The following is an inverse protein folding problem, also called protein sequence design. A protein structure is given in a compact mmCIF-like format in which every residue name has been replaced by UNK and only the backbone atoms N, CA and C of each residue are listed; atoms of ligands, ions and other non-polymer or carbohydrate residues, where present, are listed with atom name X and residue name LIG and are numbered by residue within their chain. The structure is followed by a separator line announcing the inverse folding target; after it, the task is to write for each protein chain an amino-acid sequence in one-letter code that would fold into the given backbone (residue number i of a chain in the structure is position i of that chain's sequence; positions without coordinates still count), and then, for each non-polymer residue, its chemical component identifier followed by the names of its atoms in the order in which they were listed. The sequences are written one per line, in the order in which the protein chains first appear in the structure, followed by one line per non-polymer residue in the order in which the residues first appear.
data_IF_626992662347
#
_entry.id   IF_626992662347
#
_cell.length_a   1.000
_cell.length_b   1.000
_cell.length_c   1.000
_cell.angle_alpha   90.00
_cell.angle_beta   90.00
_cell.angle_gamma   90.00
#
_symmetry.space_group_name_H-M   'P 1'
#
loop_
_entity.id
_entity.type
_entity.pdbx_description
1 polymer ?
#
# COMPACT_ATOMS: atom_id res chain seq x y z
N UNK A 1 17.25 56.56 -37.12
CA UNK A 1 18.32 55.53 -37.25
C UNK A 1 18.91 54.77 -36.17
N UNK A 2 19.55 53.28 -36.18
CA UNK A 2 19.80 52.39 -34.80
C UNK A 2 20.70 52.60 -34.15
N UNK A 3 22.08 53.47 -34.65
CA UNK A 3 23.41 53.96 -34.20
C UNK A 3 23.32 55.56 -34.50
N UNK A 4 22.47 56.34 -34.96
CA UNK A 4 22.92 57.43 -35.39
C UNK A 4 22.10 58.46 -34.58
N UNK A 5 22.29 58.72 -33.39
CA UNK A 5 21.56 59.13 -32.27
C UNK A 5 21.52 60.90 -32.46
N UNK A 6 22.03 61.51 -32.78
CA UNK A 6 22.37 62.93 -33.47
C UNK A 6 21.17 63.24 -34.72
N UNK A 7 21.04 62.12 -35.76
CA UNK A 7 20.29 62.08 -36.90
C UNK A 7 21.23 63.35 -37.51
N UNK A 8 22.10 62.96 -37.75
CA UNK A 8 23.16 63.96 -38.99
C UNK A 8 23.55 63.17 -39.99
N UNK A 9 22.86 61.78 -40.53
CA UNK A 9 23.04 61.40 -41.50
C UNK A 9 24.79 59.84 -41.26
N UNK A 10 25.25 60.40 -40.52
CA UNK A 10 26.67 59.57 -40.34
C UNK A 10 26.29 58.98 -39.11
N UNK A 11 27.19 58.09 -39.03
CA UNK A 11 27.60 57.12 -37.57
C UNK A 11 28.68 57.35 -37.09
N UNK A 12 28.91 57.90 -36.09
CA UNK A 12 30.36 58.43 -35.11
C UNK A 12 30.95 56.94 -34.81
N UNK A 13 32.01 56.70 -34.15
CA UNK A 13 32.29 55.13 -33.74
C UNK A 13 31.81 54.79 -32.32
N UNK A 14 31.94 56.40 -31.75
CA UNK A 14 31.59 56.62 -30.42
C UNK A 14 29.84 55.80 -30.37
N UNK A 15 29.23 56.36 -31.55
CA UNK A 15 27.39 56.23 -31.36
C UNK A 15 27.26 54.41 -31.70
N UNK A 16 28.01 54.11 -32.82
CA UNK A 16 28.13 52.90 -32.78
C UNK A 16 28.75 51.60 -31.65
N UNK A 17 29.75 52.46 -30.82
CA UNK A 17 29.96 51.27 -29.61
C UNK A 17 28.73 51.72 -28.54
N UNK A 18 27.98 52.97 -28.28
CA UNK A 18 27.18 52.90 -27.11
C UNK A 18 25.84 52.00 -27.78
N UNK A 19 24.96 52.29 -29.15
CA UNK A 19 24.12 51.15 -29.45
C UNK A 19 24.37 50.32 -29.74
N UNK A 20 25.66 49.80 -30.22
CA UNK A 20 26.45 48.46 -30.02
C UNK A 20 26.35 47.39 -28.53
N UNK A 21 26.67 47.85 -27.67
CA UNK A 21 26.55 47.78 -26.31
C UNK A 21 25.14 47.92 -25.54
N UNK A 22 24.43 48.61 -25.72
CA UNK A 22 23.13 48.91 -25.94
C UNK A 22 22.27 47.60 -25.91
N UNK A 23 22.79 47.30 -27.24
CA UNK A 23 21.75 46.14 -28.07
C UNK A 23 22.60 44.87 -27.36
N UNK A 24 23.27 44.69 -27.16
CA UNK A 24 24.39 43.53 -26.34
C UNK A 24 23.49 43.30 -24.54
N UNK A 25 23.37 44.16 -24.03
CA UNK A 25 22.56 44.37 -23.11
C UNK A 25 21.26 44.11 -22.41
N UNK A 26 20.20 44.27 -24.11
CA UNK A 26 18.98 44.05 -24.10
C UNK A 26 18.87 42.77 -24.65
N UNK A 27 19.88 42.00 -25.75
CA UNK A 27 19.78 40.75 -26.20
C UNK A 27 20.28 40.07 -24.37
N UNK A 28 20.61 40.48 -23.95
CA UNK A 28 21.48 39.40 -22.76
C UNK A 28 20.55 39.31 -21.82
N UNK A 29 19.39 40.52 -21.55
CA UNK A 29 18.20 40.78 -20.93
C UNK A 29 17.07 40.18 -21.08
N UNK A 30 17.22 39.89 -22.49
CA UNK A 30 15.90 38.91 -23.18
C UNK A 30 16.03 37.71 -23.19
N UNK A 31 17.56 37.50 -23.56
CA UNK A 31 17.65 35.56 -23.03
C UNK A 31 17.57 35.71 -21.78
N UNK A 32 18.23 36.28 -20.57
CA UNK A 32 18.16 35.95 -18.93
C UNK A 32 16.59 35.86 -18.97
N UNK A 33 15.55 36.97 -19.42
CA UNK A 33 14.23 36.66 -19.20
C UNK A 33 13.72 35.23 -19.70
N UNK A 34 13.86 35.08 -20.92
CA UNK A 34 13.92 33.76 -21.57
C UNK A 34 13.90 32.41 -21.08
N UNK A 35 15.20 32.18 -20.57
CA UNK A 35 15.41 31.54 -19.52
C UNK A 35 14.70 30.92 -18.37
N UNK A 36 14.20 32.00 -17.71
CA UNK A 36 13.88 32.09 -16.68
C UNK A 36 12.27 31.78 -16.95
N UNK A 37 11.55 32.52 -17.60
CA UNK A 37 10.24 31.79 -18.10
C UNK A 37 10.24 29.97 -18.52
N UNK A 38 11.05 29.59 -19.46
CA UNK A 38 11.27 28.45 -19.92
C UNK A 38 11.40 27.66 -18.33
N UNK A 39 12.24 27.87 -17.56
CA UNK A 39 12.62 27.47 -16.60
C UNK A 39 11.35 27.36 -15.13
N UNK A 40 10.57 28.41 -15.24
CA UNK A 40 9.38 28.51 -14.68
C UNK A 40 8.07 27.42 -15.30
N UNK A 41 8.31 27.40 -16.34
CA UNK A 41 7.09 26.72 -17.24
C UNK A 41 7.31 25.51 -17.03
N UNK A 42 8.45 24.77 -17.15
CA UNK A 42 8.95 23.54 -16.92
C UNK A 42 8.43 22.79 -15.26
N UNK A 43 9.00 23.92 -14.12
CA UNK A 43 8.75 23.70 -12.62
C UNK A 43 7.07 23.53 -12.86
N UNK A 44 6.26 24.71 -13.16
CA UNK A 44 4.53 24.72 -13.23
C UNK A 44 4.44 23.12 -13.87
N UNK A 45 4.71 22.91 -15.21
CA UNK A 45 4.13 21.74 -15.72
C UNK A 45 4.52 20.58 -15.22
N UNK A 46 5.74 20.04 -14.03
CA UNK A 46 5.68 18.99 -13.30
C UNK A 46 5.18 19.02 -11.97
N UNK A 47 4.81 19.99 -11.52
CA UNK A 47 3.79 20.58 -10.16
C UNK A 47 2.85 20.04 -11.10
N UNK A 48 2.16 20.63 -12.21
CA UNK A 48 0.94 20.01 -12.74
C UNK A 48 0.45 18.22 -13.16
N UNK A 49 1.41 17.84 -13.49
CA UNK A 49 1.60 16.73 -13.47
C UNK A 49 1.74 15.91 -11.94
N UNK A 50 2.54 16.24 -11.28
CA UNK A 50 2.51 15.44 -10.39
C UNK A 50 1.64 16.06 -9.12
N UNK A 51 0.34 16.87 -9.56
CA UNK A 51 -1.16 17.10 -8.72
C UNK A 51 -1.86 16.03 -9.76
N UNK A 52 -1.96 16.09 -11.01
CA UNK A 52 -2.55 15.18 -11.78
C UNK A 52 -2.76 14.16 -11.30
N UNK A 53 -1.27 13.53 -11.01
CA UNK A 53 -1.44 12.08 -10.65
C UNK A 53 -1.60 11.98 -9.22
N UNK A 54 -1.65 12.78 -7.97
CA UNK A 54 -2.20 12.63 -6.91
C UNK A 54 -3.82 12.50 -6.72
N UNK A 55 -4.52 13.57 -7.85
CA UNK A 55 -5.93 13.44 -7.90
C UNK A 55 -6.01 12.02 -8.24
N UNK A 56 -5.58 11.07 -9.42
CA UNK A 56 -5.59 9.99 -10.36
C UNK A 56 -5.97 9.14 -8.80
N UNK A 57 -4.12 9.04 -8.25
CA UNK A 57 -4.52 7.95 -7.09
C UNK A 57 -5.69 8.16 -6.20
N UNK A 58 -6.05 9.21 -5.53
CA UNK A 58 -7.03 9.68 -4.86
C UNK A 58 -8.15 8.73 -5.53
N UNK A 59 -8.78 9.32 -6.87
CA UNK A 59 -9.89 8.88 -7.69
C UNK A 59 -10.14 7.32 -7.42
N UNK A 60 -8.26 6.95 -7.78
CA UNK A 60 -9.18 5.02 -7.62
C UNK A 60 -9.01 4.76 -6.34
N UNK A 61 -8.63 5.44 -5.15
CA UNK A 61 -9.00 5.02 -3.87
C UNK A 61 -10.34 4.83 -3.71
N UNK A 62 -10.75 5.91 -4.27
CA UNK A 62 -12.16 6.44 -3.53
C UNK A 62 -12.98 5.37 -4.38
N UNK A 63 -12.91 5.53 -5.52
CA UNK A 63 -13.63 4.62 -6.70
C UNK A 63 -13.50 2.45 -5.49
N UNK A 64 -12.41 2.36 -5.02
CA UNK A 64 -12.21 0.70 -4.53
C UNK A 64 -13.05 0.88 -3.02
N UNK A 65 -13.23 2.13 -2.29
CA UNK A 65 -14.00 2.17 -1.15
C UNK A 65 -15.18 2.61 -1.57
N UNK A 66 -16.02 2.77 -2.70
CA UNK A 66 -17.09 2.86 -3.22
C UNK A 66 -17.80 1.87 -3.99
N UNK A 67 -16.88 0.65 -4.43
CA UNK A 67 -17.19 -0.64 -5.60
C UNK A 67 -18.17 -1.43 -4.54
N UNK A 68 -19.29 -1.94 -5.09
CA UNK A 68 -20.13 -2.35 -4.98
C UNK A 68 -19.74 -4.40 -4.22
N UNK A 69 -19.92 -4.24 -3.31
CA UNK A 69 -19.49 -6.05 -2.24
C UNK A 69 -20.83 -6.27 -1.37
N UNK A 70 -20.26 -7.36 -1.45
CA UNK A 70 -21.36 -8.25 -1.54
C UNK A 70 -21.25 -8.93 0.25
N UNK A 71 -22.44 -9.93 0.78
CA UNK A 71 -21.80 -10.38 1.87
C UNK A 71 -20.95 -11.56 1.61
N UNK A 72 -20.95 -12.58 0.40
CA UNK A 72 -19.74 -13.01 -0.29
C UNK A 72 -18.29 -12.30 -0.38
N UNK A 73 -18.12 -11.19 -0.99
CA UNK A 73 -17.28 -10.79 -0.83
C UNK A 73 -16.25 -10.86 0.25
N UNK A 74 -17.13 -10.42 1.67
CA UNK A 74 -16.76 -10.02 2.74
C UNK A 74 -16.13 -11.72 3.10
N UNK A 75 -17.08 -12.60 3.02
CA UNK A 75 -16.83 -14.26 3.63
C UNK A 75 -15.26 -14.77 2.73
N UNK A 76 -15.54 -14.43 1.42
CA UNK A 76 -14.14 -14.47 0.12
C UNK A 76 -12.81 -14.50 1.14
N UNK A 77 -12.83 -12.88 1.04
CA UNK A 77 -11.87 -12.25 1.95
C UNK A 77 -11.09 -12.61 3.24
N UNK A 78 -12.16 -12.64 4.47
CA UNK A 78 -11.96 -13.59 5.53
C UNK A 78 -11.39 -15.32 5.52
N UNK A 79 -12.15 -16.15 4.45
CA UNK A 79 -11.41 -17.51 4.33
C UNK A 79 -10.37 -17.26 4.15
N UNK A 80 -10.04 -16.21 3.15
CA UNK A 80 -8.43 -16.33 2.23
C UNK A 80 -7.49 -15.50 3.64
N UNK A 81 -8.03 -14.41 4.15
CA UNK A 81 -6.97 -14.37 5.24
C UNK A 81 -7.04 -15.13 6.55
N UNK A 82 -7.86 -15.81 6.79
CA UNK A 82 -7.65 -16.72 7.41
C UNK A 82 -6.85 -18.61 7.54
N UNK A 83 -6.76 -18.88 6.36
CA UNK A 83 -6.27 -19.51 5.46
C UNK A 83 -4.25 -18.97 5.47
N UNK A 84 -4.59 -18.10 5.62
CA UNK A 84 -3.25 -17.96 5.28
C UNK A 84 -2.54 -17.40 7.07
N UNK A 85 -3.40 -16.49 7.82
CA UNK A 85 -3.36 -17.03 9.57
C UNK A 85 -3.29 -17.74 10.12
N UNK A 86 -3.43 -19.08 9.47
CA UNK A 86 -3.35 -20.61 9.90
C UNK A 86 -1.86 -20.74 10.04
N UNK A 87 -1.61 -20.56 8.56
CA UNK A 87 0.13 -21.21 8.68
C UNK A 87 1.08 -19.67 9.27
N UNK A 88 0.87 -18.60 8.86
CA UNK A 88 1.86 -17.64 9.65
C UNK A 88 2.33 -18.22 10.42
N UNK A 89 3.38 -18.28 10.81
CA UNK A 89 3.98 -18.59 12.20
C UNK A 89 5.51 -17.44 12.50
N UNK A 90 5.49 -16.61 13.17
CA UNK A 90 6.71 -15.32 13.58
C UNK A 90 7.91 -16.28 13.24
N UNK A 91 8.54 -16.02 12.27
CA UNK A 91 9.97 -16.22 12.38
C UNK A 91 10.67 -14.59 12.86
N UNK A 92 11.87 -14.75 13.51
CA UNK A 92 12.19 -13.71 14.13
C UNK A 92 12.74 -12.17 13.47
N UNK A 93 13.34 -12.63 12.36
CA UNK A 93 13.35 -11.57 11.40
C UNK A 93 12.33 -10.80 10.25
N UNK A 94 11.68 -11.73 9.30
CA UNK A 94 10.85 -12.01 8.28
C UNK A 94 10.04 -10.78 8.61
N UNK A 95 9.35 -11.29 9.93
CA UNK A 95 7.97 -10.79 10.43
C UNK A 95 8.47 -9.51 11.51
N UNK A 96 9.64 -8.88 11.56
CA UNK A 96 9.37 -7.71 12.00
C UNK A 96 9.09 -6.77 10.77
N UNK A 97 10.22 -7.06 9.73
CA UNK A 97 9.92 -6.31 8.29
C UNK A 97 8.12 -6.00 7.80
N UNK A 98 7.71 -6.92 8.08
CA UNK A 98 6.31 -6.74 7.71
C UNK A 98 5.46 -6.50 8.96
N UNK A 99 5.65 -6.54 9.82
CA UNK A 99 5.06 -5.61 10.76
C UNK A 99 5.30 -4.22 11.02
N UNK A 100 6.58 -3.93 10.65
CA UNK A 100 6.80 -2.38 10.86
C UNK A 100 6.31 -2.13 9.41
N UNK A 101 5.70 -2.88 8.05
CA UNK A 101 4.84 -2.36 7.04
C UNK A 101 3.54 -2.03 7.14
N UNK A 102 3.16 -2.44 8.23
CA UNK A 102 1.80 -2.65 8.84
C UNK A 102 1.26 -0.89 9.92
N UNK A 103 2.51 -0.69 10.11
CA UNK A 103 2.20 0.46 11.62
C UNK A 103 2.59 1.56 11.09
N UNK A 104 1.35 2.01 9.90
CA UNK A 104 1.31 3.33 9.60
C UNK A 104 -0.28 3.18 9.10
N UNK A 105 -0.36 4.51 8.63
CA UNK A 105 -1.96 4.85 7.65
C UNK A 105 -1.36 4.30 6.54
N UNK A 106 -2.68 3.35 5.99
CA UNK A 106 -2.75 2.97 4.76
C UNK A 106 -3.68 3.19 3.72
N UNK A 107 -3.79 3.77 2.83
CA UNK A 107 -5.12 3.72 1.49
C UNK A 107 -4.70 2.59 0.91
N UNK A 108 -6.52 1.91 0.28
CA UNK A 108 -6.78 0.74 -0.02
C UNK A 108 -5.91 0.13 -1.12
N UNK A 109 -5.34 1.09 -2.02
CA UNK A 109 -4.42 0.76 -2.92
C UNK A 109 -3.02 -0.03 -1.67
N UNK A 110 -2.62 0.76 -0.93
CA UNK A 110 -1.29 0.34 -0.02
C UNK A 110 -1.75 -0.64 0.53
N UNK A 111 -2.60 -1.25 1.21
CA UNK A 111 -3.32 -2.46 1.94
C UNK A 111 -2.92 -3.01 0.44
N UNK A 112 -3.55 -3.14 -0.74
CA UNK A 112 -3.73 -4.23 -1.60
C UNK A 112 -2.31 -4.83 -2.10
N UNK A 113 -1.53 -4.20 -2.07
CA UNK A 113 -0.37 -3.86 -2.82
C UNK A 113 0.42 -5.02 -1.33
N UNK A 114 0.55 -4.57 0.26
CA UNK A 114 0.80 -4.70 1.64
C UNK A 114 0.58 -5.96 1.53
N UNK A 115 -0.65 -6.54 1.18
CA UNK A 115 -1.46 -8.19 1.87
C UNK A 115 -0.92 -8.50 0.31
N UNK A 116 -0.46 -7.99 -0.85
CA UNK A 116 0.38 -9.04 -1.80
C UNK A 116 1.78 -9.20 -1.77
N UNK A 117 2.39 -8.30 -1.26
CA UNK A 117 4.09 -8.62 -0.82
C UNK A 117 4.39 -9.41 0.81
N UNK A 118 3.49 -8.65 1.78
CA UNK A 118 3.83 -9.89 2.96
C UNK A 118 3.09 -10.96 3.00
N UNK A 119 2.23 -11.30 2.34
CA UNK A 119 1.15 -12.23 2.54
C UNK A 119 0.64 -13.08 1.38
N UNK A 120 1.38 -12.73 0.00
CA UNK A 120 1.02 -13.51 -1.30
C UNK A 120 -0.84 -13.19 -1.72
N UNK A 121 -1.17 -12.56 -0.67
CA UNK A 121 -2.94 -12.48 -0.68
C UNK A 121 -3.73 -11.70 -2.19
N UNK A 122 -4.25 -12.12 -3.04
CA UNK A 122 -4.82 -11.34 -3.97
C UNK A 122 -6.20 -11.18 -3.65
N UNK A 123 -6.46 -9.99 -3.63
CA UNK A 123 -8.06 -9.65 -2.97
C UNK A 123 -8.87 -8.84 -4.73
N UNK A 124 -9.75 -9.25 -4.83
CA UNK A 124 -10.58 -8.79 -5.93
C UNK A 124 -11.26 -6.93 -5.45
N UNK A 125 -11.74 -6.09 -6.15
CA UNK A 125 -11.93 -5.22 -6.11
C UNK A 125 -12.46 -4.76 -4.76
N UNK A 126 -13.87 -5.84 -5.54
CA UNK A 126 -15.00 -5.94 -4.03
C UNK A 126 -14.82 -6.90 -2.81
N UNK A 127 -14.07 -7.60 -2.41
CA UNK A 127 -12.90 -8.30 -1.19
C UNK A 127 -12.50 -7.21 -0.78
N UNK A 128 -11.83 -6.15 -1.86
CA UNK A 128 -11.07 -5.39 -0.69
C UNK A 128 -11.85 -4.29 -0.05
N UNK A 129 -12.71 -3.69 -1.30
CA UNK A 129 -13.49 -2.62 -0.45
C UNK A 129 -14.76 -3.14 0.59
N UNK A 130 -15.08 -4.45 0.46
CA UNK A 130 -15.27 -4.66 1.83
C UNK A 130 -14.61 -5.11 2.87
N UNK A 131 -13.31 -5.57 2.91
CA UNK A 131 -12.15 -5.12 3.97
C UNK A 131 -12.30 -4.05 4.27
N UNK A 132 -11.68 -3.08 3.78
CA UNK A 132 -11.90 -1.59 3.74
C UNK A 132 -12.91 -1.06 4.71
N UNK A 133 -13.85 -1.17 4.26
CA UNK A 133 -15.30 -1.01 5.67
C UNK A 133 -15.42 -1.64 6.53
N UNK A 134 -14.90 -3.22 6.73
CA UNK A 134 -14.70 -3.21 7.81
C UNK A 134 -13.61 -3.06 8.57
N UNK A 135 -12.25 -2.34 8.33
CA UNK A 135 -11.58 -1.60 8.36
C UNK A 135 -11.96 -0.19 9.31
N UNK A 136 -12.21 0.50 7.85
CA UNK A 136 -12.44 2.06 8.21
C UNK A 136 -13.93 2.57 8.99
N UNK A 137 -13.35 2.45 9.94
CA UNK A 137 -14.97 2.13 11.06
C UNK A 137 -15.07 4.11 11.59
N UNK A 138 -14.25 5.08 11.29
CA UNK A 138 -14.38 6.30 11.39
C UNK A 138 -15.09 6.62 10.05
N UNK A 139 -14.74 6.20 8.51
CA UNK A 139 -15.14 6.58 7.84
C UNK A 139 -14.27 7.99 6.60
N UNK A 140 -12.80 7.37 6.98
CA UNK A 140 -12.42 9.12 6.77
C UNK A 140 -11.35 8.05 5.97
N UNK A 141 -12.33 7.01 5.15
CA UNK A 141 -11.53 6.91 3.90
C UNK A 141 -9.50 6.38 4.00
N UNK A 142 -8.84 6.36 5.55
CA UNK A 142 -8.01 5.30 5.52
C UNK A 142 -7.74 4.36 6.34
N UNK A 143 -6.77 3.30 6.64
CA UNK A 143 -6.60 2.63 7.15
C UNK A 143 -5.57 2.10 8.04
N UNK A 144 -5.59 2.21 9.42
CA UNK A 144 -5.07 2.10 10.63
C UNK A 144 -4.12 0.60 10.26
N UNK A 145 -2.81 0.43 9.49
CA UNK A 145 -2.44 -1.05 9.45
C UNK A 145 -2.49 -2.01 10.36
N UNK A 146 -2.31 -0.82 11.84
CA UNK A 146 -2.78 -1.51 13.25
C UNK A 146 -3.55 -2.17 13.22
N UNK A 147 -4.77 -1.97 13.21
CA UNK A 147 -6.07 -2.67 13.43
C UNK A 147 -6.10 -3.59 11.90
N UNK A 148 -5.31 -3.89 11.09
CA UNK A 148 -5.51 -4.89 10.48
C UNK A 148 -4.44 -6.42 11.23
N UNK A 149 -3.20 -5.95 11.63
CA UNK A 149 -2.25 -6.50 12.30
C UNK A 149 -3.04 -7.37 13.59
N UNK A 150 -4.28 -6.63 14.22
CA UNK A 150 -5.01 -7.30 15.54
C UNK A 150 -6.09 -7.89 14.71
N UNK A 151 -6.99 -7.46 13.90
CA UNK A 151 -7.66 -8.71 13.14
C UNK A 151 -6.99 -9.80 12.36
N UNK A 152 -6.06 -9.71 12.03
CA UNK A 152 -4.82 -11.18 11.32
C UNK A 152 -4.50 -11.44 12.59
N UNK A 153 -3.99 -11.26 13.72
CA UNK A 153 -3.63 -12.34 15.32
C UNK A 153 -4.82 -12.56 15.83
N UNK A 154 -5.85 -12.23 15.85
CA UNK A 154 -6.96 -12.29 16.36
C UNK A 154 -7.48 -13.91 15.38
N UNK A 155 -7.61 -13.99 14.16
CA UNK A 155 -7.91 -14.79 13.19
C UNK A 155 -6.63 -15.94 13.22
N UNK A 156 -5.39 -15.57 13.33
CA UNK A 156 -4.78 -16.75 13.30
C UNK A 156 -4.74 -17.52 14.86
N UNK A 157 -5.11 -17.13 16.15
CA UNK A 157 -6.01 -17.30 17.36
C UNK A 157 -6.91 -18.21 16.88
N UNK A 158 -8.10 -17.82 16.94
CA UNK A 158 -9.05 -18.68 16.45
C UNK A 158 -8.92 -19.73 15.55
N UNK A 159 -8.07 -20.02 14.68
CA UNK A 159 -7.64 -20.83 13.82
C UNK A 159 -6.93 -21.95 14.31
N UNK A 160 -5.96 -21.39 15.58
CA UNK A 160 -5.05 -22.17 16.38
C UNK A 160 -6.42 -23.29 17.37
N UNK A 161 -6.95 -22.34 17.69
CA UNK A 161 -8.29 -22.91 18.78
C UNK A 161 -8.85 -23.55 18.11
N UNK A 162 -9.81 -23.39 16.73
CA UNK A 162 -10.58 -24.44 16.06
C UNK A 162 -9.84 -25.81 15.88
N UNK A 163 -8.44 -25.73 15.58
CA UNK A 163 -7.70 -27.11 15.26
C UNK A 163 -7.47 -27.75 16.61
N UNK A 164 -7.14 -26.93 17.78
CA UNK A 164 -6.96 -27.88 18.43
C UNK A 164 -7.97 -28.54 19.57
N UNK A 165 -9.16 -27.58 19.40
CA UNK A 165 -10.74 -28.42 19.26
C UNK A 165 -10.86 -29.80 18.56
N UNK A 166 -10.60 -29.71 17.42
CA UNK A 166 -10.69 -30.27 16.39
C UNK A 166 -9.98 -31.48 16.46
N UNK A 167 -8.67 -31.82 17.47
CA UNK A 167 -7.78 -32.70 17.21
C UNK A 167 -7.90 -33.25 18.98
N UNK A 168 -8.60 -32.24 19.78
CA UNK A 168 -9.08 -33.47 20.93
C UNK A 168 -10.56 -33.83 20.89
N UNK A 169 -11.59 -33.35 19.81
CA UNK A 169 -12.59 -34.40 19.24
C UNK A 169 -12.10 -35.59 18.72
N UNK A 170 -11.16 -35.69 17.86
CA UNK A 170 -10.78 -36.77 16.73
C UNK A 170 -9.70 -37.75 18.01
N UNK A 171 -9.04 -37.04 18.78
CA UNK A 171 -8.64 -38.09 19.90
C UNK A 171 -9.79 -38.84 20.52
N UNK A 172 -10.65 -38.12 21.25
CA UNK A 172 -11.86 -38.71 22.15
C UNK A 172 -12.56 -39.84 21.07
N UNK A 173 -12.72 -39.30 19.82
CA UNK A 173 -13.40 -40.60 19.12
C UNK A 173 -12.35 -41.66 18.80
N UNK A 174 -11.40 -41.32 18.62
CA UNK A 174 -10.39 -42.43 18.32
C UNK A 174 -9.90 -44.01 19.76
N UNK A 175 -9.76 -42.87 21.02
CA UNK A 175 -10.15 -43.39 22.51
C UNK A 175 -11.19 -44.26 22.97
N UNK A 176 -12.63 -43.59 22.15
CA UNK A 176 -13.38 -44.36 22.64
C UNK A 176 -13.65 -45.50 21.54
N UNK A 177 -13.25 -45.87 20.48
CA UNK A 177 -12.73 -46.98 19.60
C UNK A 177 -12.17 -47.87 19.90
N UNK A 178 -10.97 -47.82 21.01
CA UNK A 178 -10.01 -48.25 21.29
C UNK A 178 -10.47 -49.51 21.66
N UNK A 179 -10.00 -51.18 21.06
CA UNK A 179 -10.83 -52.13 21.70
C UNK A 179 -10.11 -52.34 23.44
N UNK A 180 -11.08 -52.31 24.04
CA UNK A 180 -10.78 -52.98 25.37
C UNK A 180 -10.29 -54.29 25.45
N UNK A 181 -8.92 -53.93 25.43
CA UNK A 181 -8.26 -55.69 26.00
C UNK A 181 -8.26 -56.18 26.91
N UNK A 182 -8.99 -57.06 27.17
CA UNK A 182 -9.37 -58.25 28.38
C UNK A 182 -8.02 -58.04 28.93
N UNK A 183 -7.92 -57.41 30.36
CA UNK A 183 -7.13 -57.47 31.65
C UNK A 183 -6.35 -58.67 31.34
N UNK A 184 -5.13 -58.83 31.82
CA UNK A 184 -4.84 -60.48 32.56
C UNK A 184 -5.24 -60.71 33.43
N UNK A 185 -6.10 -62.02 33.37
CA UNK A 185 -7.17 -62.89 34.26
C UNK A 185 -6.08 -63.06 35.73
N UNK A 186 -6.79 -62.34 36.89
CA UNK A 186 -6.31 -62.76 37.72
C UNK A 186 -5.70 -64.12 38.21
N UNK A 187 -6.08 -65.06 37.15
CA UNK A 187 -5.93 -66.67 38.13
C UNK A 187 -4.90 -67.32 37.31
N UNK A 188 -4.20 -66.75 36.77
CA UNK A 188 -3.45 -67.46 35.64
C UNK A 188 -1.87 -67.66 36.61
N UNK A 189 -1.89 -67.28 37.96
CA UNK A 189 -0.32 -67.30 38.76
C UNK A 189 -0.19 -68.63 39.89
N UNK A 190 -1.05 -69.50 39.76
CA UNK A 190 -0.89 -70.77 40.71
C UNK A 190 -0.91 -71.58 39.88
N UNK A 191 -0.07 -72.48 38.93
CA UNK A 191 0.30 -73.55 38.53
C UNK A 191 1.37 -74.07 37.99
N UNK A 192 2.17 -74.67 39.29
CA UNK A 192 3.03 -75.43 39.40
C UNK A 192 4.14 -75.24 39.48
#
# INVERSE_FOLDING_TARGET
ELFDDNMDGYIEGYEFTLGFFRMALDAQSADRMRRQNIAFEEEMAKLKEERDKISEIKFKNQCLLEAPHTDKDRDSYYAKLSKVAKWWRASEYLDKIALESFSCILTPMQLRRQLFHSFEIVLSDGELAALCKDMDRDGDGTLDGSEFMILFFRLQREQQDAEAARKEADNTRRAKHLPQFPGPSPNAALGR
#
